data_IF_109875938953
#
_entry.id   IF_109875938953
#
_cell.length_a   1.000
_cell.length_b   1.000
_cell.length_c   1.000
_cell.angle_alpha   90.00
_cell.angle_beta   90.00
_cell.angle_gamma   90.00
#
_symmetry.space_group_name_H-M   'P 1'
#
loop_
_entity.id
_entity.type
_entity.pdbx_description
1 polymer ?
#
# COMPACT_ATOMS: atom_id res chain seq x y z
N UNK A 1 -86.16 -63.68 -70.91
CA UNK A 1 -85.57 -63.25 -69.51
C UNK A 1 -84.28 -63.05 -68.75
N UNK A 2 -84.11 -64.31 -69.03
CA UNK A 2 -82.48 -65.29 -68.66
C UNK A 2 -81.04 -63.89 -69.17
N UNK A 3 -81.07 -63.74 -70.71
CA UNK A 3 -80.05 -62.73 -71.35
C UNK A 3 -79.91 -61.71 -70.84
N UNK A 4 -81.54 -60.92 -70.56
CA UNK A 4 -81.09 -59.36 -70.10
C UNK A 4 -80.16 -59.00 -68.63
N UNK A 5 -81.17 -60.13 -68.11
CA UNK A 5 -80.39 -59.96 -66.41
C UNK A 5 -78.77 -60.64 -66.82
N UNK A 6 -78.38 -61.01 -67.19
CA UNK A 6 -76.85 -61.73 -67.77
C UNK A 6 -76.28 -60.15 -67.89
N UNK A 7 -76.56 -59.80 -68.55
CA UNK A 7 -76.18 -58.10 -69.48
C UNK A 7 -75.89 -57.39 -68.58
N UNK A 8 -77.22 -57.36 -67.66
CA UNK A 8 -76.98 -56.16 -66.60
C UNK A 8 -76.58 -56.44 -65.80
N UNK A 9 -75.72 -57.44 -64.83
CA UNK A 9 -74.88 -58.85 -64.01
C UNK A 9 -73.43 -58.35 -64.70
N UNK A 10 -73.11 -57.93 -66.21
CA UNK A 10 -71.99 -58.66 -66.46
C UNK A 10 -71.74 -56.80 -66.49
N UNK A 11 -72.31 -55.87 -67.19
CA UNK A 11 -72.38 -54.25 -67.00
C UNK A 11 -72.03 -53.74 -65.38
N UNK A 12 -72.82 -54.55 -64.40
CA UNK A 12 -72.08 -54.47 -63.20
C UNK A 12 -71.16 -54.80 -62.10
N UNK A 13 -70.62 -55.75 -63.34
CA UNK A 13 -69.32 -56.29 -62.57
C UNK A 13 -68.11 -55.15 -63.49
N UNK A 14 -68.49 -54.92 -64.66
CA UNK A 14 -67.81 -53.79 -65.35
C UNK A 14 -67.64 -52.43 -64.53
N UNK A 15 -68.36 -52.17 -63.96
CA UNK A 15 -68.71 -51.01 -63.28
C UNK A 15 -67.71 -51.15 -61.89
N UNK A 16 -68.21 -52.50 -61.23
CA UNK A 16 -66.98 -52.99 -60.11
C UNK A 16 -66.10 -52.93 -60.06
N UNK A 17 -65.80 -53.64 -61.73
CA UNK A 17 -64.11 -53.72 -61.88
C UNK A 17 -63.20 -52.27 -62.63
N UNK A 18 -64.12 -51.52 -63.09
CA UNK A 18 -63.67 -50.02 -63.01
C UNK A 18 -63.21 -49.56 -61.57
N UNK A 19 -64.22 -49.58 -61.02
CA UNK A 19 -64.70 -48.65 -59.50
C UNK A 19 -63.20 -49.75 -58.84
N UNK A 20 -62.63 -50.62 -58.55
CA UNK A 20 -61.65 -51.47 -57.59
C UNK A 20 -60.33 -50.66 -58.42
N UNK A 21 -60.07 -50.29 -59.66
CA UNK A 21 -59.39 -50.50 -60.26
C UNK A 21 -58.63 -49.15 -60.17
N UNK A 22 -59.70 -47.61 -59.91
CA UNK A 22 -59.81 -46.75 -59.75
C UNK A 22 -59.04 -46.64 -58.59
N UNK A 23 -60.27 -47.47 -57.22
CA UNK A 23 -59.09 -47.59 -55.66
C UNK A 23 -58.22 -48.36 -55.62
N UNK A 24 -57.90 -48.55 -56.85
CA UNK A 24 -55.99 -49.47 -56.59
C UNK A 24 -55.35 -48.24 -56.97
N UNK A 25 -55.59 -47.56 -58.25
CA UNK A 25 -54.69 -46.54 -58.43
C UNK A 25 -54.55 -45.39 -57.56
N UNK A 26 -55.46 -44.94 -56.60
CA UNK A 26 -55.43 -44.07 -55.84
C UNK A 26 -54.66 -44.59 -54.71
N UNK A 27 -54.86 -45.59 -54.53
CA UNK A 27 -54.13 -46.50 -52.86
C UNK A 27 -52.16 -46.24 -53.56
N UNK A 28 -52.23 -46.85 -54.63
CA UNK A 28 -50.58 -47.04 -55.58
C UNK A 28 -50.22 -45.43 -55.00
N UNK A 29 -51.29 -44.35 -55.69
CA UNK A 29 -50.26 -43.23 -55.42
C UNK A 29 -49.97 -42.96 -54.16
N UNK A 30 -51.07 -42.59 -53.14
CA UNK A 30 -50.63 -43.02 -51.29
C UNK A 30 -49.68 -43.21 -50.88
N UNK A 31 -49.39 -44.70 -51.44
CA UNK A 31 -48.58 -45.74 -50.91
C UNK A 31 -46.89 -45.22 -51.80
N UNK A 32 -46.97 -44.42 -52.84
CA UNK A 32 -45.66 -43.75 -53.29
C UNK A 32 -45.65 -42.31 -52.35
N UNK A 33 -46.73 -41.23 -52.19
CA UNK A 33 -46.64 -40.47 -51.66
C UNK A 33 -45.69 -40.91 -50.15
N UNK A 34 -46.63 -41.58 -48.92
CA UNK A 34 -45.89 -41.96 -48.17
C UNK A 34 -44.81 -42.54 -47.70
N UNK A 35 -44.04 -43.59 -48.95
CA UNK A 35 -43.15 -43.47 -49.28
C UNK A 35 -41.61 -43.13 -49.55
N UNK A 36 -42.21 -41.70 -50.38
CA UNK A 36 -41.48 -40.27 -50.92
C UNK A 36 -41.30 -39.80 -48.99
N UNK A 37 -42.35 -39.61 -48.50
CA UNK A 37 -42.32 -39.13 -47.18
C UNK A 37 -41.85 -39.27 -45.84
N UNK A 38 -41.45 -40.72 -46.28
CA UNK A 38 -40.77 -41.96 -45.34
C UNK A 38 -39.48 -41.77 -45.38
N UNK A 39 -38.68 -41.66 -46.70
CA UNK A 39 -37.61 -41.10 -47.39
C UNK A 39 -36.86 -39.89 -46.81
N UNK A 40 -37.42 -38.66 -47.19
CA UNK A 40 -37.60 -37.57 -46.48
C UNK A 40 -36.96 -37.23 -45.22
N UNK A 41 -38.21 -37.75 -44.38
CA UNK A 41 -37.62 -38.13 -42.78
C UNK A 41 -36.81 -38.80 -43.14
N UNK A 42 -36.32 -39.96 -43.12
CA UNK A 42 -34.80 -40.64 -43.06
C UNK A 42 -33.93 -39.98 -42.93
N UNK A 43 -33.78 -39.17 -44.08
CA UNK A 43 -33.03 -38.06 -44.45
C UNK A 43 -32.63 -36.64 -43.31
N UNK A 44 -33.97 -36.44 -42.89
CA UNK A 44 -34.17 -35.28 -41.64
C UNK A 44 -33.33 -36.01 -40.53
N UNK A 45 -33.71 -37.32 -40.09
CA UNK A 45 -33.25 -37.77 -38.94
C UNK A 45 -31.83 -38.17 -39.08
N UNK A 46 -31.32 -38.45 -40.07
CA UNK A 46 -29.68 -38.50 -40.36
C UNK A 46 -28.97 -36.78 -40.10
N UNK A 47 -29.52 -35.99 -40.71
CA UNK A 47 -28.58 -34.43 -40.23
C UNK A 47 -29.49 -34.52 -39.06
N UNK A 48 -30.71 -34.53 -38.32
CA UNK A 48 -30.21 -34.14 -36.87
C UNK A 48 -29.34 -35.24 -36.14
N UNK A 49 -29.40 -36.38 -36.38
CA UNK A 49 -28.00 -37.15 -35.38
C UNK A 49 -26.63 -36.37 -35.68
N UNK A 50 -26.16 -36.08 -37.14
CA UNK A 50 -24.80 -35.67 -37.54
C UNK A 50 -25.06 -34.33 -36.29
N UNK A 51 -25.67 -33.15 -36.38
CA UNK A 51 -25.79 -32.31 -35.30
C UNK A 51 -25.55 -32.16 -34.33
N UNK A 52 -26.51 -33.58 -33.62
CA UNK A 52 -26.51 -33.74 -32.05
C UNK A 52 -24.72 -34.80 -32.05
N UNK A 53 -24.53 -34.88 -33.00
CA UNK A 53 -22.62 -35.20 -33.02
C UNK A 53 -22.29 -34.42 -32.77
N UNK A 54 -22.59 -32.62 -33.48
CA UNK A 54 -21.31 -31.60 -33.54
C UNK A 54 -21.40 -30.88 -32.36
N UNK A 55 -23.05 -30.84 -31.38
CA UNK A 55 -22.80 -30.33 -30.50
C UNK A 55 -22.58 -30.87 -29.31
N UNK A 56 -22.12 -32.26 -29.42
CA UNK A 56 -21.51 -33.22 -28.03
C UNK A 56 -20.16 -32.81 -28.22
N UNK A 57 -19.23 -32.51 -29.48
CA UNK A 57 -18.43 -32.48 -29.66
C UNK A 57 -17.76 -31.16 -28.68
N UNK A 58 -18.60 -29.92 -29.46
CA UNK A 58 -18.24 -28.43 -29.16
C UNK A 58 -18.29 -28.44 -27.36
N UNK A 59 -19.69 -29.23 -26.98
CA UNK A 59 -19.46 -28.69 -25.57
C UNK A 59 -18.95 -29.87 -24.65
N UNK A 60 -17.78 -30.54 -25.14
CA UNK A 60 -16.48 -31.36 -24.83
C UNK A 60 -15.47 -30.27 -24.86
N UNK A 61 -15.68 -29.72 -25.65
CA UNK A 61 -14.38 -28.78 -26.26
C UNK A 61 -14.42 -27.55 -25.24
N UNK A 62 -15.35 -26.89 -25.02
CA UNK A 62 -16.01 -25.99 -24.11
C UNK A 62 -15.70 -26.08 -22.37
N UNK A 63 -16.12 -27.60 -22.13
CA UNK A 63 -15.88 -28.50 -20.80
C UNK A 63 -14.08 -28.37 -20.78
N UNK A 64 -13.52 -28.72 -22.16
CA UNK A 64 -11.82 -28.69 -21.54
C UNK A 64 -11.34 -27.05 -21.22
N UNK A 65 -12.01 -25.98 -22.18
CA UNK A 65 -11.30 -24.89 -21.84
C UNK A 65 -11.56 -23.90 -20.72
N UNK A 66 -13.07 -24.40 -20.31
CA UNK A 66 -13.42 -24.12 -19.21
C UNK A 66 -12.66 -24.59 -17.63
N UNK A 67 -12.23 -25.72 -18.12
CA UNK A 67 -10.85 -26.26 -17.41
C UNK A 67 -9.50 -25.98 -17.21
N UNK A 68 -8.69 -25.35 -18.46
CA UNK A 68 -8.32 -24.62 -18.63
C UNK A 68 -7.87 -23.42 -18.17
N UNK A 69 -8.86 -22.71 -18.05
CA UNK A 69 -9.75 -21.32 -17.28
C UNK A 69 -8.82 -21.42 -15.98
N UNK A 70 -9.77 -22.11 -15.38
CA UNK A 70 -9.96 -22.62 -14.14
C UNK A 70 -8.25 -22.63 -13.51
N UNK A 71 -7.27 -23.70 -14.11
CA UNK A 71 -6.27 -23.80 -13.65
C UNK A 71 -5.27 -22.29 -13.93
N UNK A 72 -5.41 -21.78 -15.07
CA UNK A 72 -4.77 -20.25 -15.12
C UNK A 72 -5.57 -19.33 -13.79
N UNK A 73 -6.79 -19.69 -13.76
CA UNK A 73 -6.84 -18.31 -12.70
C UNK A 73 -6.77 -19.25 -11.33
N UNK A 74 -6.52 -20.07 -10.99
CA UNK A 74 -5.75 -20.69 -9.67
C UNK A 74 -4.34 -20.15 -9.48
N UNK A 75 -3.31 -20.58 -10.80
CA UNK A 75 -1.92 -19.95 -10.98
C UNK A 75 -2.07 -18.91 -10.61
N UNK A 76 -3.02 -17.83 -11.35
CA UNK A 76 -2.61 -16.21 -10.94
C UNK A 76 -3.12 -15.61 -9.16
N UNK A 77 -4.15 -16.95 -8.74
CA UNK A 77 -4.27 -16.23 -7.53
C UNK A 77 -3.31 -16.78 -6.27
N UNK A 78 -2.64 -17.88 -6.98
CA UNK A 78 -1.53 -18.03 -5.90
C UNK A 78 -0.03 -17.14 -6.36
N UNK A 79 0.04 -16.86 -7.87
CA UNK A 79 0.64 -15.75 -7.58
C UNK A 79 0.89 -14.29 -7.11
N UNK A 80 -0.28 -13.75 -7.17
CA UNK A 80 -0.57 -12.54 -6.56
C UNK A 80 -0.79 -12.62 -4.82
N UNK A 81 -1.08 -13.91 -4.54
CA UNK A 81 -1.24 -14.55 -2.90
C UNK A 81 0.80 -14.18 -2.28
N UNK A 82 1.60 -14.50 -3.32
CA UNK A 82 3.00 -14.55 -3.18
C UNK A 82 3.50 -13.05 -3.12
N UNK A 83 3.20 -12.66 -4.45
CA UNK A 83 3.70 -10.97 -4.31
C UNK A 83 3.09 -10.63 -3.10
N UNK A 84 2.22 -10.18 -2.36
CA UNK A 84 1.42 -9.82 -1.66
C UNK A 84 2.12 -10.22 -0.31
N UNK A 85 2.72 -11.23 -0.24
CA UNK A 85 3.69 -12.13 1.30
C UNK A 85 4.67 -11.25 0.76
N UNK A 86 5.42 -11.28 0.26
CA UNK A 86 6.36 -11.03 -0.72
C UNK A 86 6.44 -9.14 -0.32
N UNK A 87 5.77 -8.11 -1.00
CA UNK A 87 5.69 -7.20 -0.80
C UNK A 87 5.44 -6.81 1.09
N UNK A 88 5.13 -7.01 1.76
CA UNK A 88 4.64 -7.07 3.21
C UNK A 88 6.07 -7.61 3.91
N UNK A 89 6.45 -8.41 3.84
CA UNK A 89 7.80 -8.62 4.12
C UNK A 89 9.26 -7.64 4.14
N UNK A 90 9.06 -7.24 2.38
CA UNK A 90 9.99 -6.10 1.94
C UNK A 90 9.58 -4.93 2.56
N UNK A 91 7.85 -4.64 2.87
CA UNK A 91 7.63 -2.95 3.59
C UNK A 91 8.51 -3.04 5.33
N UNK A 92 8.04 -4.45 5.94
CA UNK A 92 8.67 -4.48 7.37
C UNK A 92 10.52 -4.58 7.39
N UNK A 93 10.74 -5.06 6.41
CA UNK A 93 12.43 -5.00 6.64
C UNK A 93 12.84 -3.36 6.25
N UNK A 94 11.91 -2.55 5.00
CA UNK A 94 12.65 -1.65 4.78
C UNK A 94 12.27 -0.87 6.04
N UNK A 95 10.96 -1.00 6.44
CA UNK A 95 10.53 0.06 7.82
C UNK A 95 11.95 0.32 8.74
N UNK A 96 12.29 -1.43 9.16
CA UNK A 96 13.42 -1.51 10.02
C UNK A 96 14.39 -0.83 9.57
N UNK A 97 15.46 -1.20 8.47
CA UNK A 97 16.53 -0.31 7.54
C UNK A 97 16.41 1.06 8.41
N UNK A 98 15.15 1.92 7.27
CA UNK A 98 14.93 3.54 7.50
C UNK A 98 14.69 3.57 8.92
N UNK A 99 14.25 2.98 10.11
CA UNK A 99 13.95 3.32 11.81
C UNK A 99 15.59 3.26 12.12
N UNK A 100 16.79 2.04 11.95
CA UNK A 100 18.28 1.85 12.25
C UNK A 100 18.51 3.66 11.41
N UNK A 101 18.53 3.46 9.79
CA UNK A 101 19.23 5.07 9.26
C UNK A 101 18.50 6.11 10.21
N UNK A 102 17.41 6.64 10.25
CA UNK A 102 17.15 7.70 11.22
C UNK A 102 17.51 7.74 12.61
N UNK A 103 18.02 6.95 13.28
CA UNK A 103 18.59 6.40 14.67
C UNK A 103 20.46 7.07 14.52
N UNK A 104 20.71 6.21 12.89
CA UNK A 104 21.99 6.61 13.03
C UNK A 104 22.70 7.83 12.63
N UNK A 105 21.70 8.95 11.61
CA UNK A 105 21.41 10.84 11.47
C UNK A 105 21.15 10.99 12.89
N UNK A 106 20.37 10.62 13.72
CA UNK A 106 20.81 11.34 15.21
C UNK A 106 21.41 11.51 15.61
N UNK A 107 22.39 10.02 15.93
CA UNK A 107 23.74 10.13 16.66
C UNK A 107 24.78 10.49 15.68
N UNK A 108 24.82 11.34 14.86
CA UNK A 108 25.81 11.72 13.66
C UNK A 108 25.48 12.92 14.09
N UNK A 109 24.34 13.63 13.83
CA UNK A 109 24.25 15.00 14.20
C UNK A 109 24.51 15.17 15.44
N UNK A 110 23.98 14.66 16.54
CA UNK A 110 24.96 15.05 17.89
C UNK A 110 26.39 14.83 17.98
N UNK A 111 27.54 13.83 17.57
CA UNK A 111 28.60 13.36 17.46
C UNK A 111 29.11 14.90 16.66
N UNK A 112 28.17 15.57 15.78
CA UNK A 112 28.69 16.84 15.04
C UNK A 112 28.48 18.39 15.95
N UNK A 113 27.47 18.02 16.59
CA UNK A 113 27.12 19.08 17.54
C UNK A 113 27.59 19.38 18.69
N UNK A 114 27.83 18.45 19.47
CA UNK A 114 28.96 18.06 20.80
C UNK A 114 30.13 19.15 20.27
N UNK A 115 31.38 19.18 19.46
CA UNK A 115 32.62 19.53 19.48
C UNK A 115 31.97 20.92 18.81
N UNK A 116 30.87 21.48 17.82
CA UNK A 116 30.49 22.73 17.97
C UNK A 116 30.06 23.31 19.18
N UNK A 117 29.37 22.85 19.93
CA UNK A 117 29.50 23.64 21.76
C UNK A 117 30.43 24.20 22.11
N UNK A 118 31.73 23.74 22.12
CA UNK A 118 32.98 24.29 22.53
C UNK A 118 33.46 25.27 21.83
N UNK A 119 33.48 25.37 20.58
CA UNK A 119 33.08 26.43 19.39
C UNK A 119 32.92 27.61 19.73
N UNK A 120 31.37 27.60 19.97
CA UNK A 120 30.36 28.45 20.35
C UNK A 120 30.57 29.19 21.58
N UNK A 121 30.89 28.54 23.11
CA UNK A 121 31.19 28.61 24.18
C UNK A 121 32.31 29.97 23.97
N UNK A 122 33.41 29.08 23.75
CA UNK A 122 34.64 30.36 23.27
C UNK A 122 34.25 31.42 22.43
N UNK A 123 33.71 30.90 21.41
CA UNK A 123 33.75 32.67 20.90
C UNK A 123 32.63 33.44 21.11
N UNK A 124 31.30 33.24 21.81
CA UNK A 124 30.27 34.16 22.01
C UNK A 124 30.43 34.39 23.76
N UNK A 125 31.03 33.03 24.29
CA UNK A 125 30.43 33.20 26.22
C UNK A 125 32.03 33.25 26.47
N UNK A 126 33.27 32.99 25.77
CA UNK A 126 35.11 33.40 26.28
C UNK A 126 35.01 32.26 27.01
N UNK A 127 34.17 31.24 27.13
CA UNK A 127 34.22 30.05 27.85
C UNK A 127 35.81 29.21 27.49
N UNK A 128 36.70 28.76 27.74
CA UNK A 128 37.65 28.07 27.23
C UNK A 128 37.82 26.57 27.55
N UNK A 129 36.98 26.38 28.89
CA UNK A 129 36.73 24.75 29.59
C UNK A 129 35.28 24.93 30.20
N UNK A 130 34.54 23.76 29.93
CA UNK A 130 33.79 23.60 31.12
C UNK A 130 33.85 22.60 32.60
N UNK A 131 33.70 22.95 33.09
CA UNK A 131 33.41 22.38 34.65
C UNK A 131 32.72 20.87 34.53
N UNK A 132 31.73 20.83 33.69
CA UNK A 132 31.32 19.39 32.90
C UNK A 132 31.23 19.28 31.60
N UNK A 133 31.11 18.41 30.87
CA UNK A 133 30.67 18.29 29.43
C UNK A 133 30.21 17.09 29.53
N UNK A 134 28.82 16.99 28.98
CA UNK A 134 28.26 15.03 29.08
C UNK A 134 27.55 15.34 27.83
N UNK A 135 27.40 14.34 26.82
CA UNK A 135 26.54 13.82 25.61
C UNK A 135 26.09 12.44 26.24
N UNK A 136 24.60 12.85 25.66
CA UNK A 136 23.55 11.62 26.26
C UNK A 136 23.46 11.93 27.59
N UNK A 137 23.53 12.62 27.98
CA UNK A 137 22.89 12.53 29.16
C UNK A 137 22.11 12.25 30.29
N UNK A 138 21.90 10.72 30.60
CA UNK A 138 20.10 10.24 31.24
C UNK A 138 20.54 10.83 31.84
N UNK A 139 19.26 11.65 32.51
CA UNK A 139 18.99 11.80 34.20
C UNK A 139 17.66 11.09 34.07
N UNK A 140 16.92 10.46 35.89
CA UNK A 140 16.14 10.22 36.02
C UNK A 140 15.33 11.40 37.14
N UNK A 141 14.09 11.65 36.83
CA UNK A 141 13.32 12.61 37.46
C UNK A 141 13.57 12.79 38.94
N UNK A 142 13.42 13.67 39.82
CA UNK A 142 13.82 13.55 41.38
C UNK A 142 12.80 12.84 42.00
N UNK A 143 11.52 12.40 41.48
CA UNK A 143 10.36 11.75 41.67
C UNK A 143 10.57 10.41 41.63
N UNK A 144 11.61 10.12 40.56
CA UNK A 144 11.87 8.58 39.96
C UNK A 144 11.14 8.58 39.15
N UNK A 145 9.77 8.71 38.90
CA UNK A 145 8.42 8.46 37.45
C UNK A 145 9.40 8.30 36.45
N UNK A 146 10.12 9.27 35.70
CA UNK A 146 10.47 9.59 34.45
C UNK A 146 11.94 9.61 34.29
N UNK A 147 12.09 9.08 33.01
CA UNK A 147 13.40 9.41 32.67
C UNK A 147 13.72 10.11 31.28
N UNK A 148 14.93 10.48 31.02
CA UNK A 148 15.23 11.61 29.97
C UNK A 148 16.40 11.83 29.18
N UNK A 149 16.65 11.65 28.20
CA UNK A 149 18.09 11.93 27.64
C UNK A 149 18.14 13.30 27.75
N UNK A 150 19.11 13.87 27.74
CA UNK A 150 19.62 15.37 27.26
C UNK A 150 20.90 15.14 25.88
N UNK A 151 20.66 15.89 25.00
CA UNK A 151 21.78 15.49 23.97
C UNK A 151 23.07 16.12 24.37
N UNK A 152 22.95 17.32 24.67
CA UNK A 152 24.48 17.83 25.27
C UNK A 152 23.98 18.55 26.88
N UNK A 153 24.68 18.25 27.33
CA UNK A 153 24.40 19.24 29.27
C UNK A 153 26.12 19.68 29.22
N UNK A 154 26.31 21.12 29.34
CA UNK A 154 27.40 21.75 29.28
C UNK A 154 27.41 22.45 30.48
N UNK A 155 28.22 22.45 31.63
CA UNK A 155 28.18 23.51 32.88
C UNK A 155 29.89 24.06 33.31
N UNK A 156 29.45 25.29 33.45
CA UNK A 156 30.80 26.32 33.99
C UNK A 156 29.98 26.43 35.38
N UNK A 157 30.63 27.85 36.02
CA UNK A 157 30.78 27.97 37.66
C UNK A 157 29.42 28.58 37.78
N UNK A 158 28.79 29.67 36.40
CA UNK A 158 27.85 30.39 36.67
C UNK A 158 27.20 29.77 35.46
N UNK A 159 27.53 29.48 34.51
CA UNK A 159 26.20 29.04 33.10
C UNK A 159 25.68 27.42 33.32
N UNK A 160 24.82 26.96 32.25
CA UNK A 160 24.71 26.00 32.49
C UNK A 160 23.57 26.04 30.42
N UNK A 161 24.14 24.97 29.58
CA UNK A 161 24.26 24.91 28.34
C UNK A 161 23.18 23.76 28.59
N UNK A 162 22.13 23.40 28.26
CA UNK A 162 21.26 22.60 27.72
C UNK A 162 20.85 22.91 26.53
N UNK A 163 21.14 22.01 24.89
CA UNK A 163 21.64 22.15 23.68
C UNK A 163 20.36 20.77 23.59
N UNK A 164 19.84 20.93 22.55
CA UNK A 164 18.41 20.01 22.18
C UNK A 164 19.16 19.82 20.69
N UNK A 165 19.25 18.55 20.46
CA UNK A 165 19.43 18.24 18.40
C UNK A 165 18.33 17.32 17.60
N UNK A 166 18.50 17.97 16.40
CA UNK A 166 17.82 17.07 15.56
C UNK A 166 18.31 16.99 14.49
N UNK A 167 17.75 16.10 13.32
CA UNK A 167 18.86 15.81 12.25
C UNK A 167 17.72 16.57 11.53
N UNK A 168 16.38 16.80 11.60
CA UNK A 168 15.77 17.38 10.54
C UNK A 168 14.82 18.22 11.38
N UNK A 169 15.26 19.85 11.40
CA UNK A 169 14.21 20.73 12.40
C UNK A 169 12.61 20.73 11.73
N UNK A 170 11.94 20.78 12.66
CA UNK A 170 10.36 20.50 12.73
C UNK A 170 10.25 21.54 13.57
N UNK A 171 9.01 22.37 13.47
CA UNK A 171 8.16 23.82 14.25
C UNK A 171 7.36 22.49 15.73
N UNK A 172 7.19 21.49 15.46
CA UNK A 172 7.31 20.71 16.58
C UNK A 172 7.65 20.26 17.71
N UNK A 173 9.53 20.01 16.89
CA UNK A 173 10.27 19.76 17.91
C UNK A 173 10.83 21.02 18.61
N UNK A 174 10.52 22.20 17.94
CA UNK A 174 10.84 23.61 18.61
C UNK A 174 9.74 24.04 19.33
N UNK A 175 8.60 23.69 19.32
CA UNK A 175 7.36 23.57 20.42
C UNK A 175 7.68 22.76 21.57
N UNK A 176 8.09 21.55 21.45
CA UNK A 176 8.61 20.40 22.57
C UNK A 176 9.68 20.84 23.36
N UNK A 177 11.08 22.02 22.93
CA UNK A 177 12.16 22.00 23.57
C UNK A 177 11.62 23.60 24.20
N UNK A 178 10.52 24.31 24.08
CA UNK A 178 10.58 25.41 24.35
C UNK A 178 9.15 25.24 25.70
N UNK A 179 8.53 24.01 25.41
CA UNK A 179 7.65 23.50 26.81
C UNK A 179 8.54 23.18 27.65
N UNK A 180 9.99 22.18 27.42
CA UNK A 180 10.86 21.89 28.39
C UNK A 180 11.57 22.93 29.16
N UNK A 181 11.86 23.83 28.33
CA UNK A 181 12.89 24.97 29.50
C UNK A 181 12.17 25.47 30.54
N UNK A 182 10.62 25.55 30.86
CA UNK A 182 10.46 25.71 32.33
C UNK A 182 10.42 24.52 33.45
N UNK A 183 10.58 23.57 32.87
CA UNK A 183 10.48 22.19 33.45
C UNK A 183 12.31 22.13 33.95
N UNK A 184 13.18 22.50 33.41
CA UNK A 184 14.81 22.21 33.40
C UNK A 184 14.95 21.99 34.33
N UNK A 185 14.46 23.04 35.72
CA UNK A 185 15.19 23.14 37.14
C UNK A 185 14.53 22.23 37.95
N UNK A 186 13.47 21.73 37.54
CA UNK A 186 13.40 19.89 38.34
C UNK A 186 14.51 19.06 38.30
N UNK A 187 14.97 19.19 36.56
CA UNK A 187 15.74 18.12 36.00
C UNK A 187 16.99 18.80 36.66
N UNK A 188 17.42 19.72 36.79
CA UNK A 188 18.54 20.56 37.15
C UNK A 188 18.47 21.73 38.41
N UNK A 189 18.48 21.41 39.43
CA UNK A 189 18.11 22.10 40.82
C UNK A 189 19.32 23.34 40.72
N UNK A 190 20.19 23.01 39.59
CA UNK A 190 21.53 24.36 39.89
C UNK A 190 20.96 25.29 39.03
N UNK A 191 19.65 25.02 37.97
CA UNK A 191 19.19 25.97 37.14
C UNK A 191 18.29 27.08 38.07
N UNK A 192 19.03 28.36 38.39
CA UNK A 192 18.37 29.52 39.25
C UNK A 192 20.16 30.03 40.07
N UNK A 193 20.80 29.13 40.44
CA UNK A 193 22.28 29.85 40.73
C UNK A 193 23.32 29.77 39.45
N UNK A 194 23.04 29.09 38.66
CA UNK A 194 23.28 29.17 36.90
C UNK A 194 22.20 30.17 36.39
N UNK A 195 23.36 30.88 35.08
CA UNK A 195 22.34 31.60 33.66
C UNK A 195 22.01 30.12 33.11
N UNK A 196 20.66 29.81 32.46
CA UNK A 196 20.71 29.08 31.46
C UNK A 196 20.67 29.13 29.97
N UNK A 197 21.61 28.53 29.40
CA UNK A 197 21.84 29.13 27.96
C UNK A 197 21.15 27.41 27.13
N UNK A 198 19.52 27.92 26.47
CA UNK A 198 19.21 26.99 25.69
C UNK A 198 19.62 27.12 24.26
N UNK A 199 20.07 26.06 23.88
CA UNK A 199 20.54 26.11 22.35
C UNK A 199 19.68 24.60 21.77
N UNK A 200 19.03 25.20 20.37
CA UNK A 200 18.50 24.20 19.43
C UNK A 200 19.30 24.17 18.39
N UNK A 201 19.73 22.64 18.19
CA UNK A 201 20.76 22.52 17.40
C UNK A 201 20.00 21.53 16.39
N UNK A 202 20.24 21.94 14.80
CA UNK A 202 20.30 21.00 13.74
C UNK A 202 21.39 21.66 12.47
N UNK A 203 21.28 20.22 11.51
CA UNK A 203 22.54 20.82 10.38
C UNK A 203 22.12 21.63 9.76
N UNK A 204 21.05 22.32 9.72
CA UNK A 204 20.00 23.11 8.52
C UNK A 204 19.25 23.20 9.54
N UNK A 205 18.92 25.17 9.87
CA UNK A 205 17.53 26.03 10.56
C UNK A 205 17.53 26.87 9.51
N UNK A 206 15.70 26.59 9.28
CA UNK A 206 15.30 27.82 8.20
C UNK A 206 15.38 29.01 8.64
N UNK A 207 15.38 30.27 8.04
CA UNK A 207 15.38 31.33 8.98
C UNK A 207 14.04 32.13 10.10
N UNK A 208 12.84 31.36 9.26
CA UNK A 208 11.75 31.56 10.18
C UNK A 208 11.71 30.77 11.27
N UNK A 209 12.67 29.64 11.29
CA UNK A 209 12.46 28.84 12.58
C UNK A 209 14.03 29.59 13.58
N UNK A 210 14.88 30.41 12.71
CA UNK A 210 15.50 30.99 13.73
C UNK A 210 14.74 32.30 14.58
N UNK A 211 14.15 33.04 13.25
CA UNK A 211 13.18 34.22 14.07
C UNK A 211 12.21 33.32 15.17
N UNK A 212 11.90 32.24 15.30
CA UNK A 212 10.70 31.72 16.12
C UNK A 212 11.74 31.18 17.09
N UNK A 213 12.54 30.74 16.87
CA UNK A 213 13.47 30.29 18.47
C UNK A 213 14.09 31.55 19.26
N UNK A 214 14.32 32.45 18.28
CA UNK A 214 14.76 33.83 18.64
C UNK A 214 13.74 34.43 19.71
N UNK A 215 12.47 34.67 18.98
CA UNK A 215 11.26 34.90 19.74
C UNK A 215 11.26 34.31 21.58
N UNK A 216 11.45 33.04 21.05
CA UNK A 216 11.26 32.20 22.95
C UNK A 216 12.71 32.88 23.19
N UNK A 217 14.01 33.29 23.01
CA UNK A 217 15.15 33.39 24.04
C UNK A 217 15.98 32.36 23.78
N UNK A 218 16.05 31.71 22.64
CA UNK A 218 16.90 30.48 22.31
C UNK A 218 17.60 30.33 21.28
N UNK A 219 19.21 30.06 21.38
CA UNK A 219 19.65 30.06 20.47
C UNK A 219 20.23 29.04 19.31
N UNK A 220 20.03 29.32 18.25
CA UNK A 220 19.89 28.36 17.06
C UNK A 220 21.17 28.12 16.78
N UNK A 221 21.48 26.84 16.98
CA UNK A 221 22.86 26.15 16.50
C UNK A 221 22.58 25.35 15.11
N UNK A 222 23.67 25.56 14.31
CA UNK A 222 23.73 24.92 12.80
C UNK A 222 24.67 24.94 11.78
N UNK A 223 25.38 24.55 10.67
CA UNK A 223 26.09 24.17 10.19
C UNK A 223 26.30 25.30 9.31
N UNK A 224 27.92 26.57 9.31
CA UNK A 224 28.42 27.30 8.09
C UNK A 224 29.50 26.59 8.17
N UNK A 225 30.15 27.42 6.81
CA UNK A 225 31.06 27.46 6.05
C UNK A 225 32.28 26.85 6.97
N UNK A 226 32.88 27.33 8.14
CA UNK A 226 33.60 26.58 9.44
C UNK A 226 33.41 25.76 10.07
N UNK A 227 31.93 25.13 10.32
CA UNK A 227 31.45 24.10 11.17
C UNK A 227 30.19 24.55 12.21
N UNK A 228 29.76 24.26 13.05
CA UNK A 228 28.52 24.50 13.71
C UNK A 228 29.10 26.33 14.11
N UNK A 229 27.83 27.11 14.27
CA UNK A 229 28.29 28.18 14.92
C UNK A 229 26.58 28.84 14.89
N UNK A 230 26.37 29.75 15.76
CA UNK A 230 25.09 30.56 16.28
C UNK A 230 24.53 31.43 14.62
N UNK A 231 23.24 30.79 14.68
CA UNK A 231 22.74 32.02 13.80
C UNK A 231 22.17 33.13 14.32
N UNK A 232 21.84 33.35 15.50
CA UNK A 232 21.30 34.26 16.31
C UNK A 232 21.73 34.46 17.61
N UNK A 233 23.34 34.81 17.13
CA UNK A 233 23.94 35.13 18.66
C UNK A 233 23.99 36.38 19.67
N UNK A 234 23.11 37.26 19.13
CA UNK A 234 22.84 38.05 19.90
C UNK A 234 21.67 38.01 20.78
N UNK A 235 20.91 37.11 21.00
CA UNK A 235 20.04 36.48 21.95
C UNK A 235 20.82 36.09 23.24
N UNK A 236 21.80 36.23 23.46
CA UNK A 236 22.32 35.63 24.59
C UNK A 236 22.16 36.92 25.46
N UNK A 237 21.99 37.94 25.05
CA UNK A 237 22.31 39.48 25.61
C UNK A 237 20.48 39.74 26.71
N UNK A 238 19.50 38.72 25.78
CA UNK A 238 17.90 38.49 26.79
C UNK A 238 18.02 37.36 27.54
N UNK A 239 18.71 36.44 27.64
CA UNK A 239 18.75 35.21 28.22
C UNK A 239 19.43 36.18 30.23
N UNK A 240 18.22 35.44 30.57
CA UNK A 240 17.59 35.40 32.10
C UNK A 240 18.38 34.50 33.03
#
# INVERSE_FOLDING_TARGET
MGEAALKERVSDLEQMMMQLTYQSMKTDMAVQELANEMKEFKNEMKEFKNEMKEFKNEMKEFKNEMGEFKDEMREFKNEMTRYRIESEADRKRRNKEWGELANKMGTIVEDIVAPGVNGVARQYFGIEEFDSFAVRYRKISPDRTQRREFDVVAETSDLIFIVETKATPRTEYIREFISLIPELNMWFPVIGEKKLIPIFASLNILDDQVAYLSKNNILAMGMRDDGMDLYNPDVREYLK
#
